data_IF_593057578736
#
_entry.id   IF_593057578736
#
_cell.length_a   1.000
_cell.length_b   1.000
_cell.length_c   1.000
_cell.angle_alpha   90.00
_cell.angle_beta   90.00
_cell.angle_gamma   90.00
#
_symmetry.space_group_name_H-M   'P 1'
#
loop_
_entity.id
_entity.type
_entity.pdbx_description
1 polymer ?
#
# COMPACT_ATOMS: atom_id res chain seq x y z
N UNK A 1 10.61 -53.86 42.34
CA UNK A 1 11.37 -53.15 41.01
C UNK A 1 10.22 -53.21 39.61
N UNK A 2 9.52 -53.97 39.21
CA UNK A 2 8.81 -54.32 38.33
C UNK A 2 7.83 -52.82 38.10
N UNK A 3 6.99 -52.33 39.23
CA UNK A 3 6.43 -51.64 39.85
C UNK A 3 6.77 -50.25 39.62
N UNK A 4 8.17 -49.63 40.10
CA UNK A 4 8.84 -48.74 40.24
C UNK A 4 9.65 -48.36 38.58
N UNK A 5 9.95 -49.34 37.83
CA UNK A 5 9.59 -49.46 36.29
C UNK A 5 8.40 -48.87 35.72
N UNK A 6 7.47 -49.30 36.12
CA UNK A 6 6.03 -48.84 35.15
C UNK A 6 5.53 -47.44 35.49
N UNK A 7 6.33 -46.90 37.27
CA UNK A 7 5.73 -45.53 37.20
C UNK A 7 6.82 -44.93 36.29
N UNK A 8 7.99 -45.04 36.43
CA UNK A 8 8.89 -44.05 35.64
C UNK A 8 8.34 -44.21 34.37
N UNK A 9 7.76 -45.23 33.38
CA UNK A 9 6.95 -44.71 32.40
C UNK A 9 5.87 -44.79 32.25
N UNK A 10 4.94 -44.50 33.35
CA UNK A 10 3.86 -43.80 33.18
C UNK A 10 4.36 -42.21 33.77
N UNK A 11 5.35 -41.38 33.95
CA UNK A 11 5.90 -39.87 34.25
C UNK A 11 6.20 -39.60 33.08
N UNK A 12 7.18 -40.47 32.48
CA UNK A 12 7.35 -39.93 31.22
C UNK A 12 6.80 -39.97 30.29
N UNK A 13 5.63 -40.60 29.74
CA UNK A 13 4.61 -40.72 29.32
C UNK A 13 3.50 -39.30 29.63
N UNK A 14 3.08 -39.34 30.90
CA UNK A 14 2.75 -38.00 31.38
C UNK A 14 3.19 -36.82 30.43
N UNK A 15 4.83 -36.47 31.25
CA UNK A 15 5.74 -35.41 30.75
C UNK A 15 5.54 -35.15 29.18
N UNK A 16 5.49 -36.28 28.77
CA UNK A 16 5.57 -36.08 26.46
C UNK A 16 3.74 -35.38 26.40
N UNK A 17 3.03 -35.87 26.85
CA UNK A 17 1.84 -35.35 26.62
C UNK A 17 1.76 -33.91 27.56
N UNK A 18 1.96 -33.43 28.31
CA UNK A 18 2.25 -32.17 28.89
C UNK A 18 3.32 -31.07 28.18
N UNK A 19 3.93 -31.28 27.30
CA UNK A 19 4.63 -30.45 26.49
C UNK A 19 3.60 -29.94 25.11
N UNK A 20 2.45 -30.72 24.92
CA UNK A 20 1.57 -29.66 23.64
C UNK A 20 0.92 -28.69 25.39
N UNK A 21 1.43 -27.32 24.80
CA UNK A 21 1.20 -26.04 25.30
C UNK A 21 -0.29 -25.84 24.75
N UNK A 22 -1.67 -25.60 25.57
CA UNK A 22 -2.41 -25.67 25.03
C UNK A 22 -2.46 -23.55 25.02
N UNK A 23 -2.13 -22.94 24.76
CA UNK A 23 -2.02 -21.51 24.74
C UNK A 23 -1.86 -21.02 23.29
N UNK A 24 -2.14 -21.59 21.93
CA UNK A 24 -2.36 -21.41 20.58
C UNK A 24 -3.35 -20.23 20.44
N UNK A 25 -4.23 -20.41 21.06
CA UNK A 25 -5.63 -20.09 20.75
C UNK A 25 -5.45 -18.98 21.21
N UNK A 26 -4.73 -18.38 22.29
CA UNK A 26 -4.78 -17.12 23.03
C UNK A 26 -4.01 -16.00 22.20
N UNK A 27 -3.39 -16.15 21.35
CA UNK A 27 -2.20 -15.63 20.62
C UNK A 27 -2.79 -15.03 18.93
N UNK A 28 -3.70 -15.72 19.07
CA UNK A 28 -4.39 -15.53 17.36
C UNK A 28 -5.22 -14.55 17.33
N UNK A 29 -5.92 -13.75 18.23
CA UNK A 29 -7.13 -12.41 17.87
C UNK A 29 -6.36 -11.39 18.05
N UNK A 30 -6.69 -10.67 17.00
CA UNK A 30 -6.47 -9.02 16.77
C UNK A 30 -7.12 -8.22 18.29
N UNK A 31 -6.05 -6.97 18.32
CA UNK A 31 -6.83 -6.31 19.50
C UNK A 31 -7.12 -6.45 20.63
N UNK A 32 -6.65 -7.11 21.41
CA UNK A 32 -7.04 -7.92 22.59
C UNK A 32 -7.09 -7.37 23.95
N UNK A 33 -6.61 -6.17 23.63
CA UNK A 33 -6.85 -5.34 25.08
C UNK A 33 -7.55 -4.26 24.22
N UNK A 34 -8.65 -4.22 23.49
CA UNK A 34 -9.63 -3.31 23.29
C UNK A 34 -10.82 -4.04 23.49
N UNK A 35 -12.12 -3.20 24.77
CA UNK A 35 -13.14 -3.54 24.67
C UNK A 35 -14.34 -3.69 23.91
N UNK A 36 -14.90 -3.89 23.52
CA UNK A 36 -16.67 -4.02 22.47
C UNK A 36 -17.15 -2.39 22.75
N UNK A 37 -16.77 -1.84 21.65
CA UNK A 37 -17.68 0.11 21.60
C UNK A 37 -16.55 0.54 22.29
N UNK A 38 -15.58 0.26 22.13
CA UNK A 38 -14.26 1.60 22.65
C UNK A 38 -14.13 2.45 21.53
N UNK A 39 -14.41 3.83 21.65
CA UNK A 39 -14.06 4.73 20.29
C UNK A 39 -12.59 5.13 20.57
N UNK A 40 -11.81 5.14 19.71
CA UNK A 40 -10.50 5.94 19.33
C UNK A 40 -10.04 6.90 18.54
N UNK A 41 -9.58 7.68 18.50
CA UNK A 41 -9.30 8.87 17.65
C UNK A 41 -8.10 8.59 16.42
N UNK A 42 -8.16 8.54 15.35
CA UNK A 42 -7.84 7.96 14.06
C UNK A 42 -6.50 8.91 14.06
N UNK A 43 -5.15 8.84 14.38
CA UNK A 43 -3.92 9.58 13.71
C UNK A 43 -3.97 9.50 12.25
N UNK A 44 -4.52 10.91 11.50
CA UNK A 44 -4.04 11.29 9.99
C UNK A 44 -2.95 11.12 9.78
N UNK A 45 -2.29 9.61 9.40
CA UNK A 45 -1.10 9.84 8.27
C UNK A 45 -0.99 10.89 7.23
N UNK A 46 -0.11 12.11 6.89
CA UNK A 46 -0.32 12.31 5.61
C UNK A 46 0.03 11.48 4.50
N UNK A 47 -0.74 11.50 3.32
CA UNK A 47 -0.64 10.61 2.37
C UNK A 47 0.78 9.98 1.69
N UNK A 48 0.93 9.34 1.24
CA UNK A 48 2.21 8.92 -0.05
C UNK A 48 3.02 10.38 -0.73
N UNK A 49 3.64 10.39 -0.63
CA UNK A 49 4.58 11.62 -1.04
C UNK A 49 5.38 10.83 -1.94
N UNK A 50 5.11 11.60 -3.25
CA UNK A 50 5.75 11.46 -4.81
C UNK A 50 7.03 11.38 -4.44
N UNK A 51 8.20 10.55 -4.97
CA UNK A 51 9.63 10.16 -5.15
C UNK A 51 10.02 9.65 -6.45
N UNK A 52 11.02 10.34 -7.01
CA UNK A 52 11.86 9.57 -8.28
C UNK A 52 11.49 8.97 -9.24
N UNK A 53 11.26 8.37 -9.75
CA UNK A 53 10.76 6.65 -10.56
C UNK A 53 9.46 5.97 -10.23
N UNK A 54 8.82 7.14 -9.55
CA UNK A 54 7.20 7.20 -9.46
C UNK A 54 6.25 7.18 -11.04
N UNK A 55 5.22 6.32 -10.91
CA UNK A 55 4.51 6.33 -11.82
C UNK A 55 2.94 6.87 -11.71
N UNK A 56 2.72 8.00 -12.08
CA UNK A 56 1.29 8.89 -11.70
C UNK A 56 0.25 8.84 -13.06
N UNK A 57 -1.16 7.82 -12.95
CA UNK A 57 -1.71 8.62 -13.73
C UNK A 57 -1.87 10.24 -13.06
N UNK A 58 -2.44 10.75 -14.37
CA UNK A 58 -2.81 12.45 -13.96
C UNK A 58 -3.87 12.66 -15.59
N UNK A 59 -4.98 12.96 -14.93
CA UNK A 59 -6.83 12.88 -15.78
C UNK A 59 -6.89 14.42 -15.54
N UNK A 60 -7.12 14.92 -16.61
CA UNK A 60 -7.51 16.33 -16.78
C UNK A 60 -9.46 16.00 -17.33
N UNK A 61 -9.77 17.09 -16.40
CA UNK A 61 -11.16 16.71 -17.09
C UNK A 61 -12.09 18.41 -16.97
N UNK A 62 -13.22 18.76 -17.31
CA UNK A 62 -14.00 19.95 -17.75
C UNK A 62 -14.90 19.92 -18.54
N UNK A 63 -15.58 21.00 -18.29
CA UNK A 63 -16.66 21.07 -18.62
C UNK A 63 -16.95 21.09 -20.44
N UNK A 64 -15.94 21.10 -21.30
CA UNK A 64 -15.66 20.88 -21.94
C UNK A 64 -14.46 19.33 -22.55
N UNK A 65 -15.35 18.40 -22.65
CA UNK A 65 -13.92 17.42 -23.12
C UNK A 65 -12.96 17.32 -24.03
N UNK A 66 -13.23 18.45 -24.89
CA UNK A 66 -12.57 18.49 -26.26
C UNK A 66 -11.31 19.00 -25.81
N UNK A 67 -10.89 20.52 -24.50
CA UNK A 67 -10.29 20.98 -24.43
C UNK A 67 -9.54 20.04 -23.59
N UNK A 68 -10.39 19.38 -22.68
CA UNK A 68 -9.56 18.78 -21.76
C UNK A 68 -8.62 17.80 -21.89
N UNK A 69 -9.25 16.85 -23.00
CA UNK A 69 -8.02 16.38 -23.65
C UNK A 69 -6.79 16.04 -24.40
N UNK A 70 -6.66 17.61 -24.65
CA UNK A 70 -5.09 17.87 -24.91
C UNK A 70 -4.60 17.66 -23.77
N UNK A 71 -4.86 17.72 -22.77
CA UNK A 71 -4.07 17.29 -21.69
C UNK A 71 -3.55 16.70 -21.11
N UNK A 72 -4.61 15.15 -21.39
CA UNK A 72 -4.87 14.15 -20.92
C UNK A 72 -3.26 13.11 -22.36
N UNK A 73 -2.81 12.47 -21.10
CA UNK A 73 -1.53 11.80 -22.20
C UNK A 73 -1.53 10.27 -22.79
N UNK A 74 -2.03 10.81 -23.91
CA UNK A 74 -2.58 9.36 -24.77
C UNK A 74 -1.69 8.75 -25.28
N UNK A 75 -1.47 7.44 -26.05
CA UNK A 75 -0.57 6.79 -26.71
C UNK A 75 -1.41 6.10 -27.83
N UNK A 76 -0.69 6.22 -28.85
CA UNK A 76 -1.94 5.42 -30.06
C UNK A 76 -1.11 4.52 -30.20
N UNK A 77 -1.09 3.03 -29.76
CA UNK A 77 -0.86 2.08 -30.29
C UNK A 77 -0.88 1.55 -31.43
N UNK A 78 -0.72 1.07 -32.34
CA UNK A 78 -0.78 0.42 -33.74
C UNK A 78 -0.87 -0.75 -33.65
N UNK A 79 -1.27 -1.70 -33.87
CA UNK A 79 -1.37 -2.97 -33.79
C UNK A 79 -0.99 -3.47 -35.54
N UNK A 80 0.51 -3.31 -36.02
CA UNK A 80 0.25 -4.17 -37.19
C UNK A 80 0.22 -5.70 -37.18
N UNK A 81 -1.01 -5.86 -37.41
CA UNK A 81 -1.11 -7.36 -37.62
C UNK A 81 -2.70 -8.12 -37.87
N UNK A 82 -4.00 -7.30 -38.19
CA UNK A 82 -5.33 -7.61 -38.35
C UNK A 82 -5.56 -6.56 -39.14
N UNK A 83 -6.52 -7.23 -39.91
CA UNK A 83 -7.30 -5.90 -41.08
C UNK A 83 -8.28 -5.39 -40.21
N UNK A 84 -8.48 -4.88 -39.25
CA UNK A 84 -9.26 -4.06 -38.40
C UNK A 84 -8.17 -2.70 -37.89
N UNK A 85 -7.83 -2.22 -38.08
CA UNK A 85 -6.64 -1.21 -37.31
C UNK A 85 -7.56 -0.59 -35.98
N UNK A 86 -7.88 -1.40 -34.47
CA UNK A 86 -8.14 -1.21 -33.34
C UNK A 86 -7.24 -0.22 -32.46
N UNK A 87 -7.02 0.92 -32.86
CA UNK A 87 -6.44 1.83 -32.51
C UNK A 87 -7.01 1.67 -30.73
N UNK A 88 -6.00 1.78 -29.85
CA UNK A 88 -6.89 1.32 -28.08
C UNK A 88 -5.69 2.93 -28.27
N UNK A 89 -6.55 3.91 -27.27
CA UNK A 89 -5.99 5.10 -26.96
C UNK A 89 -5.86 4.62 -25.55
N UNK A 90 -4.63 4.16 -24.58
CA UNK A 90 -4.25 3.82 -23.58
C UNK A 90 -3.65 5.30 -22.85
N UNK A 91 -4.80 6.02 -21.81
CA UNK A 91 -4.05 6.98 -21.08
C UNK A 91 -2.56 6.27 -20.40
N UNK A 92 -1.24 6.62 -20.62
CA UNK A 92 -0.44 6.40 -20.38
C UNK A 92 0.46 6.91 -19.04
N UNK A 93 0.57 6.42 -18.10
CA UNK A 93 1.31 7.38 -16.84
C UNK A 93 2.66 8.66 -17.61
N UNK A 94 2.87 9.05 -15.94
CA UNK A 94 3.86 10.03 -16.00
C UNK A 94 4.83 9.18 -15.04
N UNK A 95 6.24 9.09 -15.94
CA UNK A 95 7.46 8.53 -14.98
C UNK A 95 7.78 10.01 -14.16
N UNK A 96 8.09 10.14 -13.06
CA UNK A 96 8.95 10.95 -12.76
C UNK A 96 10.61 10.62 -12.94
N UNK A 97 10.72 11.54 -13.10
CA UNK A 97 12.51 11.41 -13.66
C UNK A 97 13.39 11.50 -12.31
N UNK A 98 14.30 11.34 -12.45
CA UNK A 98 15.49 11.26 -10.95
C UNK A 98 15.77 12.64 -10.54
N UNK A 99 15.44 13.65 -11.49
CA UNK A 99 15.12 15.00 -10.84
C UNK A 99 14.24 15.51 -9.89
N UNK A 100 13.03 14.27 -9.92
CA UNK A 100 11.44 15.31 -9.41
C UNK A 100 10.98 15.59 -10.11
N UNK A 101 11.07 15.32 -11.59
CA UNK A 101 9.80 16.13 -12.69
C UNK A 101 9.21 15.17 -13.32
N UNK A 102 8.07 15.78 -13.83
CA UNK A 102 7.60 15.30 -15.36
C UNK A 102 7.29 15.86 -16.00
N UNK A 103 7.13 15.51 -17.40
CA UNK A 103 6.84 16.02 -18.50
C UNK A 103 5.36 16.33 -19.00
N UNK A 104 4.48 17.41 -18.36
CA UNK A 104 3.00 17.69 -18.92
C UNK A 104 2.71 17.98 -19.91
N UNK A 105 1.69 17.93 -20.61
CA UNK A 105 1.29 18.21 -22.01
C UNK A 105 0.90 19.86 -21.62
N UNK A 106 1.69 21.14 -22.74
CA UNK A 106 1.24 22.49 -22.54
C UNK A 106 1.65 22.94 -21.95
N UNK A 107 1.90 22.23 -20.49
CA UNK A 107 2.79 23.17 -19.15
C UNK A 107 4.45 22.29 -19.29
N UNK A 108 4.51 21.66 -19.83
CA UNK A 108 6.26 21.37 -19.78
C UNK A 108 7.20 20.85 -18.63
N UNK A 109 7.95 21.29 -18.30
CA UNK A 109 8.38 19.95 -16.78
C UNK A 109 7.71 20.91 -15.68
N UNK A 110 7.03 19.78 -15.10
CA UNK A 110 6.45 20.11 -13.71
C UNK A 110 7.38 19.43 -12.76
N UNK A 111 8.03 20.11 -11.56
CA UNK A 111 8.59 19.37 -10.38
C UNK A 111 7.54 18.68 -9.43
N UNK A 112 7.45 17.43 -9.04
CA UNK A 112 6.51 16.76 -8.43
C UNK A 112 6.91 15.95 -7.36
N UNK A 113 8.32 15.34 -7.45
CA UNK A 113 8.71 14.90 -5.88
C UNK A 113 8.25 15.88 -4.82
N UNK A 114 8.21 15.07 -3.59
CA UNK A 114 7.97 15.76 -2.23
C UNK A 114 6.62 16.42 -2.00
N UNK A 115 5.61 16.13 -3.05
CA UNK A 115 4.41 16.67 -3.19
C UNK A 115 3.87 15.12 -2.87
N UNK A 116 2.26 15.63 -2.47
CA UNK A 116 1.01 14.53 -1.89
C UNK A 116 0.51 14.61 -3.52
N UNK A 117 -0.55 13.45 -3.49
CA UNK A 117 -1.59 13.80 -4.72
C UNK A 117 -2.20 14.89 -4.78
N UNK A 118 -2.47 15.48 -3.85
CA UNK A 118 -3.66 16.23 -3.48
C UNK A 118 -2.78 17.57 -3.99
N UNK A 119 -1.75 17.71 -3.34
CA UNK A 119 -0.80 18.95 -3.69
C UNK A 119 -0.73 19.04 -5.28
N UNK A 120 -0.10 17.97 -5.29
CA UNK A 120 0.43 17.89 -7.35
C UNK A 120 -1.50 18.30 -7.96
N UNK A 121 -2.55 17.80 -7.61
CA UNK A 121 -3.65 18.06 -8.03
C UNK A 121 -3.76 19.83 -7.93
N UNK A 122 -3.89 20.37 -7.03
CA UNK A 122 -3.95 21.85 -6.80
C UNK A 122 -2.89 22.48 -8.28
N UNK A 123 -1.78 22.08 -8.05
CA UNK A 123 -0.81 22.27 -8.10
C UNK A 123 -0.53 22.74 -9.91
N UNK A 124 -1.33 21.59 -10.76
CA UNK A 124 -1.76 21.54 -11.82
C UNK A 124 -3.47 22.83 -12.43
N UNK A 125 -4.12 21.95 -11.61
CA UNK A 125 -5.48 22.98 -11.60
C UNK A 125 -5.03 24.63 -11.50
N UNK A 126 -4.05 24.68 -10.68
CA UNK A 126 -3.62 26.17 -10.78
C UNK A 126 -3.22 26.77 -11.68
N UNK A 127 -1.69 25.79 -12.43
CA UNK A 127 -0.71 26.09 -13.32
C UNK A 127 -2.17 26.15 -14.57
N UNK A 128 -2.59 25.74 -15.22
CA UNK A 128 -3.97 25.47 -16.19
C UNK A 128 -4.36 27.31 -16.02
N UNK A 129 -4.99 27.00 -15.23
CA UNK A 129 -6.01 28.22 -14.79
C UNK A 129 -5.54 29.43 -14.62
N UNK A 130 -4.23 29.47 -14.29
CA UNK A 130 -2.75 30.61 -14.48
C UNK A 130 -2.68 31.17 -15.46
N UNK A 131 -1.96 30.11 -16.40
CA UNK A 131 -1.43 30.52 -17.65
C UNK A 131 -3.05 30.53 -18.84
N UNK A 132 -4.18 30.16 -18.50
CA UNK A 132 -5.03 30.98 -19.37
C UNK A 132 -5.71 29.42 -20.61
N UNK A 133 -5.25 28.19 -19.90
CA UNK A 133 -5.25 27.59 -20.78
C UNK A 133 -6.57 26.34 -20.65
N UNK A 134 -7.37 26.41 -19.04
CA UNK A 134 -8.25 25.60 -18.70
C UNK A 134 -8.83 26.28 -17.55
N UNK A 135 -9.97 27.09 -17.58
CA UNK A 135 -10.26 27.48 -16.45
C UNK A 135 -11.41 26.98 -15.22
N UNK A 136 -11.64 25.56 -15.67
CA UNK A 136 -12.56 24.79 -14.97
C UNK A 136 -12.51 23.10 -15.27
N UNK A 137 -10.63 23.51 -14.83
CA UNK A 137 -10.03 22.05 -14.84
C UNK A 137 -10.42 21.09 -13.64
N UNK A 138 -10.67 20.27 -13.92
CA UNK A 138 -10.67 19.10 -12.64
C UNK A 138 -9.62 17.88 -12.94
N UNK A 139 -8.58 18.05 -12.01
CA UNK A 139 -7.46 17.42 -12.03
C UNK A 139 -7.81 15.70 -11.67
N UNK A 140 -6.97 14.57 -11.63
CA UNK A 140 -7.41 13.24 -10.97
C UNK A 140 -6.09 12.44 -11.05
N UNK A 141 -5.26 12.22 -9.59
CA UNK A 141 -3.77 11.94 -9.46
C UNK A 141 -3.94 10.62 -9.08
N UNK A 142 -3.51 9.61 -9.31
CA UNK A 142 -3.49 8.64 -8.69
C UNK A 142 -1.86 7.61 -9.43
N UNK A 143 -1.34 7.18 -8.23
CA UNK A 143 -0.31 6.04 -8.28
C UNK A 143 -0.86 4.73 -8.99
N UNK A 144 0.29 4.73 -10.48
CA UNK A 144 0.31 3.45 -10.77
C UNK A 144 0.93 1.95 -10.50
N UNK A 145 1.99 2.55 -9.55
CA UNK A 145 3.01 1.65 -9.33
C UNK A 145 3.35 1.31 -7.99
N UNK A 146 2.21 2.15 -7.07
CA UNK A 146 2.11 1.88 -6.04
C UNK A 146 2.10 0.12 -5.01
N UNK A 147 2.89 -0.31 -4.62
CA UNK A 147 2.87 -1.84 -4.82
C UNK A 147 3.66 -2.11 -3.06
N UNK A 148 2.95 -2.80 -2.50
CA UNK A 148 3.52 -3.60 -1.32
C UNK A 148 4.32 -5.07 -1.60
N UNK A 149 4.98 -5.52 -0.42
CA UNK A 149 5.11 -6.85 -0.42
C UNK A 149 5.11 -7.28 0.68
N UNK A 150 4.62 -8.50 1.01
CA UNK A 150 3.83 -9.36 1.91
C UNK A 150 4.70 -10.49 1.93
N UNK A 151 5.54 -10.89 2.71
CA UNK A 151 6.39 -11.97 3.22
C UNK A 151 6.44 -12.69 4.84
N UNK A 152 6.68 -13.90 4.71
CA UNK A 152 6.98 -15.28 5.52
C UNK A 152 5.80 -15.73 6.02
N UNK A 153 5.15 -15.90 7.18
CA UNK A 153 4.47 -16.99 7.73
C UNK A 153 2.54 -16.44 7.45
N UNK A 154 2.60 -16.18 6.11
CA UNK A 154 0.99 -15.95 5.64
C UNK A 154 0.12 -16.60 4.86
N UNK A 155 -0.88 -16.90 4.78
CA UNK A 155 -1.26 -17.54 4.06
C UNK A 155 -1.07 -17.39 2.18
N UNK A 156 -1.06 -16.27 1.71
CA UNK A 156 -0.18 -16.04 0.25
C UNK A 156 0.40 -14.72 0.36
N UNK A 157 2.67 -15.26 0.56
CA UNK A 157 3.13 -14.11 0.26
C UNK A 157 3.21 -13.71 -0.94
N UNK A 158 3.73 -12.51 -1.20
CA UNK A 158 3.99 -11.82 -2.67
C UNK A 158 4.11 -10.16 -2.38
N UNK A 159 3.53 -9.88 -4.18
CA UNK A 159 3.72 -8.53 -4.08
C UNK A 159 2.09 -7.73 -4.31
N UNK A 160 1.82 -7.17 -3.95
CA UNK A 160 0.47 -6.43 -4.45
C UNK A 160 0.77 -5.15 -4.95
N UNK A 161 -0.56 -4.97 -5.70
CA UNK A 161 -0.66 -3.40 -5.98
C UNK A 161 -1.82 -2.78 -5.08
N UNK A 162 -1.62 -1.88 -4.74
CA UNK A 162 -2.77 -1.25 -3.90
C UNK A 162 -3.11 0.04 -4.60
N UNK A 163 -4.49 -0.25 -4.51
CA UNK A 163 -5.55 0.72 -4.85
C UNK A 163 -5.45 2.23 -4.06
N UNK A 164 -5.19 3.13 -4.16
CA UNK A 164 -4.89 4.69 -3.16
C UNK A 164 -3.88 4.95 -3.37
N UNK A 165 -3.58 5.85 -2.39
CA UNK A 165 -2.20 6.60 -1.50
C UNK A 165 -1.84 5.75 -0.37
N UNK A 166 -2.81 5.40 0.48
CA UNK A 166 -2.90 4.65 2.01
C UNK A 166 -2.84 3.33 1.74
N UNK A 167 -2.07 1.91 2.75
CA UNK A 167 -2.54 0.87 3.37
C UNK A 167 -2.30 0.60 4.38
N UNK A 168 -3.13 -0.01 4.99
CA UNK A 168 -2.33 0.06 6.63
C UNK A 168 -1.90 -1.42 6.82
N UNK A 169 -1.39 -1.53 7.42
CA UNK A 169 -1.28 -3.25 8.43
C UNK A 169 -1.82 -4.41 8.39
N UNK A 170 -3.26 -4.09 8.22
CA UNK A 170 -4.29 -4.75 8.43
C UNK A 170 -5.02 -5.32 7.27
N UNK A 171 -5.19 -4.11 6.74
CA UNK A 171 -5.19 -4.16 4.55
C UNK A 171 -3.97 -4.86 4.09
N UNK A 172 -2.96 -4.92 4.37
CA UNK A 172 -1.47 -5.73 3.62
C UNK A 172 -1.71 -6.94 4.14
N UNK A 173 -2.18 -7.66 5.35
CA UNK A 173 -2.53 -8.67 6.00
C UNK A 173 -3.83 -9.77 4.76
N UNK A 174 -4.81 -8.85 4.94
CA UNK A 174 -6.08 -9.13 4.65
C UNK A 174 -5.81 -8.98 2.98
N UNK A 175 -4.95 -8.66 1.91
CA UNK A 175 -4.42 -8.51 1.04
C UNK A 175 -3.65 -10.22 1.00
N UNK A 176 -3.06 -10.36 1.81
CA UNK A 176 -1.87 -11.38 2.26
C UNK A 176 -2.37 -12.85 2.50
N UNK A 177 -3.86 -12.76 2.64
CA UNK A 177 -4.90 -13.89 3.35
C UNK A 177 -4.55 -14.14 4.54
N UNK A 178 -4.15 -13.14 5.53
CA UNK A 178 -3.94 -13.24 6.71
C UNK A 178 -2.80 -13.99 7.22
N UNK A 179 -2.29 -14.14 8.58
CA UNK A 179 -0.94 -14.95 8.74
C UNK A 179 -1.49 -16.50 9.33
N UNK A 180 -0.83 -17.26 9.16
CA UNK A 180 -1.10 -19.11 9.30
C UNK A 180 -1.33 -18.63 10.52
N UNK A 181 -2.05 -20.01 11.37
CA UNK A 181 -1.77 -20.23 12.77
C UNK A 181 0.02 -20.58 12.90
N UNK A 182 0.47 -20.65 12.50
CA UNK A 182 2.47 -20.69 12.63
C UNK A 182 2.55 -19.24 13.04
N UNK A 183 2.31 -18.26 12.03
CA UNK A 183 2.66 -16.94 12.07
C UNK A 183 2.92 -16.03 13.54
N UNK A 184 3.94 -15.48 13.85
CA UNK A 184 4.89 -14.88 15.21
C UNK A 184 3.62 -13.68 15.05
N UNK A 185 2.29 -13.55 15.18
CA UNK A 185 1.35 -12.10 15.25
C UNK A 185 2.47 -10.52 16.19
N UNK A 186 2.79 -11.49 17.22
CA UNK A 186 3.43 -10.46 17.76
C UNK A 186 4.86 -10.04 17.71
N UNK A 187 4.80 -10.33 16.36
CA UNK A 187 6.51 -9.52 15.89
C UNK A 187 5.67 -9.27 14.53
N UNK A 188 5.72 -8.41 14.06
CA UNK A 188 5.75 -7.98 12.49
C UNK A 188 6.38 -7.11 12.13
N UNK A 189 7.52 -7.24 11.13
CA UNK A 189 7.98 -5.85 10.66
C UNK A 189 7.74 -5.49 9.54
N UNK A 190 7.26 -3.89 9.59
CA UNK A 190 6.69 -3.22 8.49
C UNK A 190 8.50 -2.46 7.80
N UNK A 191 8.63 -2.20 6.94
CA UNK A 191 10.02 -1.72 5.94
C UNK A 191 9.86 -0.82 5.05
N UNK A 192 9.63 0.79 5.36
CA UNK A 192 9.66 1.56 4.47
C UNK A 192 11.38 2.19 4.24
N UNK A 193 11.12 2.08 2.76
CA UNK A 193 12.07 2.96 2.48
C UNK A 193 12.00 4.71 1.78
N UNK A 194 12.47 5.43 2.28
CA UNK A 194 12.54 6.45 2.16
C UNK A 194 13.74 7.77 1.93
N UNK A 195 14.28 8.48 1.46
CA UNK A 195 15.29 8.98 0.76
C UNK A 195 16.60 8.17 1.17
N UNK A 196 16.71 7.03 0.68
CA UNK A 196 18.16 6.23 0.46
C UNK A 196 17.65 5.43 1.92
N UNK A 197 17.04 5.40 2.89
CA UNK A 197 17.06 5.15 4.12
C UNK A 197 15.95 3.86 4.30
N UNK A 198 16.28 2.47 4.88
CA UNK A 198 14.98 2.03 5.58
C UNK A 198 14.79 2.29 6.96
N UNK A 199 13.59 2.67 7.64
CA UNK A 199 13.00 2.26 8.13
C UNK A 199 12.01 1.28 8.89
N UNK A 200 12.56 0.81 10.09
CA UNK A 200 11.92 -0.91 10.18
C UNK A 200 11.57 -0.25 11.39
N UNK A 201 9.95 -0.85 11.19
CA UNK A 201 8.87 -0.35 12.74
C UNK A 201 8.74 -2.26 13.19
N UNK A 202 8.78 -2.42 14.62
CA UNK A 202 8.04 -3.76 14.79
C UNK A 202 6.64 -3.35 15.75
N UNK A 203 5.50 -4.33 15.11
CA UNK A 203 3.97 -4.23 15.22
C UNK A 203 3.65 -5.56 15.88
N UNK A 204 2.47 -4.70 16.91
CA UNK A 204 1.74 -6.40 17.35
C UNK A 204 0.39 -5.68 17.20
N UNK A 205 -0.58 -6.87 16.15
CA UNK A 205 -1.42 -6.42 15.92
C UNK A 205 -2.36 -6.88 16.49
N UNK A 206 -1.86 -7.48 17.49
CA UNK A 206 -2.75 -7.89 19.18
C UNK A 206 -3.16 -6.70 20.01
N UNK A 207 -2.64 -5.49 20.23
CA UNK A 207 -2.55 -4.95 20.57
C UNK A 207 -2.96 -3.31 20.20
N UNK A 208 -4.25 -2.47 20.64
CA UNK A 208 -4.32 -1.22 19.87
C UNK A 208 -3.30 -0.53 19.84
N UNK A 209 -2.14 -0.56 20.63
CA UNK A 209 -1.11 0.57 20.67
C UNK A 209 -0.43 0.35 18.50
N UNK A 210 -0.64 -0.54 17.73
CA UNK A 210 -0.83 -0.73 16.29
C UNK A 210 -0.99 0.56 15.86
N UNK A 211 -2.00 1.36 16.49
CA UNK A 211 -3.02 2.29 15.77
C UNK A 211 -1.92 3.98 15.40
N UNK A 212 -1.09 4.08 16.93
CA UNK A 212 -0.43 5.10 17.60
C UNK A 212 0.90 4.97 16.30
N UNK A 213 1.37 3.52 15.68
CA UNK A 213 2.47 3.40 15.20
C UNK A 213 2.63 4.56 14.23
N UNK A 214 3.80 5.01 13.71
CA UNK A 214 4.06 5.82 12.02
C UNK A 214 3.87 4.90 11.24
N UNK A 215 3.54 3.38 11.61
CA UNK A 215 3.89 2.14 10.23
C UNK A 215 2.70 1.65 9.82
N UNK A 216 1.97 2.35 10.73
CA UNK A 216 0.21 1.62 10.96
C UNK A 216 -0.73 2.58 8.94
#
# INVERSE_FOLDING_TARGET
MKYILKFIAAAWLAFQLASCSPNTWKNINYLQDVQADTTMQMITNEGIIIQPQDQLSIIVSSGNPTMSALFNKTVATYYQGTEMGMTTNRLTGYVVDNDGFINFPQLGKIEVAGLNRWELQSLIEDKLSSEGLLRDANVTVEFLNFKISVLGEVASPGTYTVAGDKITVFQALALARDLTIDGQRGNIKVIREKNGRRDIFNLDPRSSDIFNSPAY
#
